data_IF_081155486598
#
_entry.id   IF_081155486598
#
_cell.length_a   1.000
_cell.length_b   1.000
_cell.length_c   1.000
_cell.angle_alpha   90.00
_cell.angle_beta   90.00
_cell.angle_gamma   90.00
#
_symmetry.space_group_name_H-M   'P 1'
#
loop_
_entity.id
_entity.type
_entity.pdbx_description
1 polymer ?
#
# COMPACT_ATOMS: atom_id res chain seq x y z
N UNK A 1 11.17 5.51 -3.42
CA UNK A 1 10.22 4.18 -1.82
C UNK A 1 9.85 3.25 -3.09
N UNK A 2 9.76 2.33 -3.09
CA UNK A 2 9.17 0.99 -3.47
C UNK A 2 8.93 -0.04 -2.18
N UNK A 3 8.02 -1.40 -2.75
CA UNK A 3 7.82 -1.88 -1.98
C UNK A 3 8.73 -3.20 -0.55
N UNK A 4 9.96 -2.74 -1.32
CA UNK A 4 11.30 -3.71 -0.87
C UNK A 4 11.80 -2.51 0.37
N UNK A 5 11.71 -1.33 -0.26
CA UNK A 5 12.34 -0.26 0.84
C UNK A 5 11.54 0.39 1.89
N UNK A 6 9.87 0.28 1.81
CA UNK A 6 9.51 1.23 2.27
C UNK A 6 9.41 0.45 3.97
N UNK A 7 9.20 -1.02 4.19
CA UNK A 7 9.32 -1.86 5.71
C UNK A 7 10.15 -1.02 6.56
N UNK A 8 11.57 -0.64 5.60
CA UNK A 8 12.53 -0.44 6.37
C UNK A 8 12.29 1.49 7.21
N UNK A 9 11.58 2.12 6.43
CA UNK A 9 11.35 3.55 6.16
C UNK A 9 10.02 3.63 7.76
N UNK A 10 9.00 2.39 7.08
CA UNK A 10 7.76 2.49 8.17
C UNK A 10 8.91 2.14 9.56
N UNK A 11 9.51 1.32 9.54
CA UNK A 11 10.28 0.72 11.19
C UNK A 11 11.18 2.14 11.80
N UNK A 12 11.73 2.62 10.64
CA UNK A 12 12.10 3.61 10.97
C UNK A 12 11.31 4.64 11.75
N UNK A 13 9.92 4.95 11.42
CA UNK A 13 9.12 5.56 11.99
C UNK A 13 7.93 5.29 12.83
N UNK A 14 8.72 4.21 13.52
CA UNK A 14 8.00 3.68 14.44
C UNK A 14 6.56 2.79 14.06
N UNK A 15 5.96 2.30 13.32
CA UNK A 15 5.33 1.67 12.80
C UNK A 15 5.50 0.24 13.14
N UNK A 16 4.90 -0.28 13.83
CA UNK A 16 5.07 -1.78 14.34
C UNK A 16 4.66 -2.88 12.65
N UNK A 17 5.86 -3.54 12.91
CA UNK A 17 5.60 -4.70 11.60
C UNK A 17 4.69 -5.65 11.36
N UNK A 18 3.75 -6.02 11.95
CA UNK A 18 2.89 -6.52 12.64
C UNK A 18 1.29 -5.92 11.70
N UNK A 19 1.04 -4.81 11.90
CA UNK A 19 0.41 -3.92 10.96
C UNK A 19 0.35 -3.36 9.42
N UNK A 20 1.24 -4.26 9.40
CA UNK A 20 2.35 -4.48 7.83
C UNK A 20 2.15 -5.14 7.01
N UNK A 21 1.48 -5.47 6.41
CA UNK A 21 1.82 -6.93 4.89
C UNK A 21 2.44 -6.21 3.57
N UNK A 22 3.45 -6.60 2.88
CA UNK A 22 3.67 -6.38 1.62
C UNK A 22 3.74 -7.66 0.96
N UNK A 23 3.01 -8.03 -0.19
CA UNK A 23 3.00 -8.56 -0.89
C UNK A 23 2.27 -10.02 -0.57
N UNK A 24 1.35 -9.95 0.25
CA UNK A 24 -0.01 -10.89 0.96
C UNK A 24 -0.81 -10.76 1.73
N UNK A 25 -1.77 -10.80 1.92
CA UNK A 25 -2.95 -10.71 2.60
C UNK A 25 -2.23 -11.25 3.60
N UNK A 26 -3.44 -10.03 4.98
CA UNK A 26 -2.69 -10.13 6.42
C UNK A 26 -3.91 -9.57 7.17
N UNK A 27 -4.75 -10.34 7.67
CA UNK A 27 -5.60 -9.74 9.09
C UNK A 27 -4.84 -8.94 9.91
N UNK A 28 -5.86 -7.91 10.07
CA UNK A 28 -4.92 -6.72 10.69
C UNK A 28 -4.23 -5.88 10.53
N UNK A 29 -4.01 -5.88 8.93
CA UNK A 29 -3.05 -5.25 8.68
C UNK A 29 -2.81 -4.45 7.54
N UNK A 30 -2.46 -3.38 6.97
CA UNK A 30 -2.02 -2.57 5.97
C UNK A 30 -1.39 -3.46 4.99
N UNK A 31 -2.29 -3.90 3.92
CA UNK A 31 -1.67 -4.84 2.56
C UNK A 31 -1.29 -3.84 1.04
N UNK A 32 -0.23 -4.08 0.60
CA UNK A 32 0.44 -3.77 -0.46
C UNK A 32 0.88 -4.73 -1.15
N UNK A 33 -0.54 -5.40 -2.11
CA UNK A 33 -0.54 -6.18 -3.07
C UNK A 33 -0.18 -5.79 -4.25
N UNK A 34 0.69 -6.38 -5.52
CA UNK A 34 0.56 -6.33 -6.53
C UNK A 34 -0.30 -7.23 -7.39
N UNK A 35 -1.10 -7.11 -7.85
CA UNK A 35 -2.13 -7.82 -8.84
C UNK A 35 -1.38 -7.58 -10.14
N UNK A 36 -2.24 -8.92 -10.82
CA UNK A 36 -2.22 -8.57 -12.68
C UNK A 36 -4.14 -8.49 -12.98
N UNK A 37 -4.25 -7.42 -13.25
CA UNK A 37 -5.59 -7.20 -13.72
C UNK A 37 -5.61 -7.66 -15.31
N UNK A 38 -6.68 -8.64 -15.71
CA UNK A 38 -6.88 -8.82 -17.06
C UNK A 38 -7.23 -7.31 -17.83
N UNK A 39 -7.16 -7.13 -18.89
CA UNK A 39 -7.99 -5.88 -19.58
C UNK A 39 -9.55 -6.51 -19.33
N UNK A 40 -10.57 -5.54 -18.87
CA UNK A 40 -11.73 -5.56 -19.37
C UNK A 40 -12.22 -6.02 -20.91
N UNK A 41 -12.33 -7.38 -21.46
CA UNK A 41 -12.72 -8.18 -22.15
C UNK A 41 -13.93 -7.35 -23.06
N UNK A 42 -13.96 -6.30 -23.83
CA UNK A 42 -14.74 -5.80 -24.81
C UNK A 42 -15.28 -7.23 -25.68
N UNK A 43 -17.08 -7.70 -25.58
CA UNK A 43 -17.49 -8.26 -25.83
C UNK A 43 -17.16 -8.47 -27.65
N UNK A 44 -16.92 -7.61 -27.88
CA UNK A 44 -16.40 -7.78 -29.60
C UNK A 44 -15.38 -8.12 -29.91
N UNK A 45 -15.00 -9.66 -30.29
CA UNK A 45 -13.52 -10.31 -30.28
C UNK A 45 -12.64 -9.86 -31.20
N UNK A 46 -11.64 -9.25 -30.64
CA UNK A 46 -10.21 -8.83 -31.13
C UNK A 46 -9.64 -8.16 -29.69
N UNK A 47 -9.20 -9.55 -29.59
CA UNK A 47 -7.88 -8.94 -28.36
C UNK A 47 -6.32 -7.73 -28.91
N UNK A 48 -6.77 -7.04 -28.99
CA UNK A 48 -5.04 -5.64 -29.23
C UNK A 48 -4.36 -6.31 -28.63
N UNK A 49 -2.74 -5.84 -29.18
CA UNK A 49 -1.74 -5.88 -28.24
C UNK A 49 -1.53 -4.96 -27.03
N UNK A 50 -2.62 -3.88 -26.67
CA UNK A 50 -3.07 -3.24 -25.31
C UNK A 50 -3.52 -4.01 -24.37
N UNK A 51 -4.38 -5.63 -24.45
CA UNK A 51 -4.79 -6.08 -23.57
C UNK A 51 -4.09 -7.09 -22.61
N UNK A 52 -1.96 -6.35 -22.95
CA UNK A 52 -1.54 -6.97 -22.14
C UNK A 52 -2.00 -6.72 -20.55
N UNK A 53 -1.95 -7.93 -19.84
CA UNK A 53 -2.52 -7.62 -17.92
C UNK A 53 -1.74 -6.32 -17.72
N UNK A 54 -2.57 -5.40 -16.74
CA UNK A 54 -1.53 -4.09 -16.23
C UNK A 54 -1.59 -4.86 -14.87
N UNK A 55 -0.10 -4.62 -14.75
CA UNK A 55 0.13 -4.75 -13.47
C UNK A 55 -0.74 -3.38 -12.54
N UNK A 56 -1.00 -3.70 -11.33
CA UNK A 56 -2.11 -2.78 -10.24
C UNK A 56 -1.20 -3.47 -8.96
N UNK A 57 -1.10 -2.04 -8.27
CA UNK A 57 -0.88 -2.05 -6.62
C UNK A 57 -1.91 -1.65 -5.89
N UNK A 58 -2.31 -2.62 -5.28
CA UNK A 58 -3.58 -2.49 -4.28
C UNK A 58 -3.37 -2.22 -3.10
N UNK A 59 -3.42 -1.32 -2.19
CA UNK A 59 -3.19 -0.81 -0.61
C UNK A 59 -4.86 -0.89 0.20
N UNK A 60 -5.09 -1.43 1.28
CA UNK A 60 -6.05 -1.57 1.84
C UNK A 60 -5.25 -1.96 3.25
N UNK A 61 -6.65 -1.67 4.27
CA UNK A 61 -6.85 -2.51 5.44
C UNK A 61 -7.84 -3.71 5.35
N UNK A 62 -7.10 -4.82 5.98
CA UNK A 62 -7.46 -6.07 6.08
C UNK A 62 -8.30 -6.62 7.02
N UNK A 63 -9.36 -6.70 7.26
CA UNK A 63 -10.32 -6.96 8.46
C UNK A 63 -11.40 -8.10 8.32
N UNK A 64 -11.43 -9.32 9.13
CA UNK A 64 -12.33 -9.65 9.10
C UNK A 64 -12.76 -10.72 7.86
N UNK A 65 -11.75 -10.43 6.86
CA UNK A 65 -11.95 -11.15 5.70
C UNK A 65 -12.52 -9.97 4.59
N UNK A 66 -12.46 -8.30 5.46
CA UNK A 66 -13.07 -7.70 4.03
C UNK A 66 -11.87 -6.60 4.09
N UNK A 67 -12.17 -5.87 2.87
CA UNK A 67 -11.02 -5.32 2.58
C UNK A 67 -11.74 -3.67 3.07
N UNK A 68 -11.07 -2.56 3.49
CA UNK A 68 -11.25 -1.29 3.85
C UNK A 68 -10.50 -0.36 2.81
N UNK A 69 -10.47 0.64 2.85
CA UNK A 69 -9.88 2.07 2.57
C UNK A 69 -9.01 1.87 1.40
N UNK A 70 -9.85 0.86 0.05
CA UNK A 70 -9.10 0.21 -0.43
C UNK A 70 -8.62 1.40 -1.72
N UNK A 71 -7.25 1.81 -2.35
CA UNK A 71 -7.09 2.35 -3.26
C UNK A 71 -6.07 0.88 -4.24
N UNK A 72 -6.38 1.87 -5.64
CA UNK A 72 -5.34 0.86 -6.88
C UNK A 72 -4.38 2.12 -7.57
N UNK A 73 -3.57 1.59 -7.81
CA UNK A 73 -2.20 2.22 -8.50
C UNK A 73 -1.87 1.65 -9.68
N UNK A 74 -1.49 2.22 -10.71
CA UNK A 74 -0.38 1.25 -11.82
C UNK A 74 1.16 1.35 -11.46
N UNK A 75 1.65 2.36 -10.74
CA UNK A 75 2.71 2.51 -10.10
C UNK A 75 3.10 2.30 -9.05
N UNK A 76 4.13 1.06 -8.56
CA UNK A 76 4.27 0.86 -6.97
C UNK A 76 4.61 1.71 -6.40
N UNK A 77 5.87 2.92 -7.29
CA UNK A 77 5.97 3.50 -6.02
C UNK A 77 5.29 4.82 -5.36
N UNK A 78 3.99 5.30 -6.19
CA UNK A 78 3.24 6.00 -5.80
C UNK A 78 2.32 5.03 -4.83
N UNK A 79 1.96 3.86 -4.87
CA UNK A 79 1.23 2.85 -4.08
C UNK A 79 1.99 2.99 -2.45
N UNK A 80 3.63 3.14 -2.85
CA UNK A 80 4.14 2.94 -1.78
C UNK A 80 4.00 4.26 -0.95
N UNK A 81 3.86 5.40 -1.47
CA UNK A 81 3.95 6.51 -1.10
C UNK A 81 2.78 6.82 -0.21
N UNK A 82 1.77 6.29 -1.25
CA UNK A 82 0.11 6.57 -0.51
C UNK A 82 0.19 5.59 1.02
N UNK A 83 0.58 4.09 0.87
CA UNK A 83 0.49 3.47 1.99
C UNK A 83 1.69 4.52 3.36
N UNK A 84 3.08 4.88 2.87
CA UNK A 84 3.65 5.76 3.67
C UNK A 84 2.93 6.67 4.70
N UNK A 85 2.49 7.68 3.63
CA UNK A 85 1.68 8.67 3.82
C UNK A 85 0.65 8.43 5.29
N UNK A 86 -0.43 7.24 4.48
CA UNK A 86 -1.16 6.93 5.59
C UNK A 86 -0.84 6.46 7.23
N UNK A 87 0.32 5.70 7.03
CA UNK A 87 0.92 5.10 8.15
C UNK A 87 1.76 6.31 8.80
N UNK A 88 2.32 7.10 8.05
CA UNK A 88 3.24 8.36 8.27
C UNK A 88 2.38 9.48 9.43
N UNK A 89 1.01 9.60 8.70
CA UNK A 89 -0.09 10.44 9.60
C UNK A 89 -0.58 9.93 10.87
N UNK A 90 -0.87 8.56 10.91
CA UNK A 90 -1.15 8.00 12.23
C UNK A 90 0.10 7.78 13.19
N UNK A 91 1.42 7.65 13.16
CA UNK A 91 2.19 8.13 13.77
C UNK A 91 2.04 9.43 14.25
N UNK A 92 2.14 10.38 13.35
CA UNK A 92 1.94 11.77 13.72
C UNK A 92 0.89 12.37 15.11
N UNK A 93 -0.56 11.59 14.41
CA UNK A 93 -1.61 11.74 15.23
C UNK A 93 -1.19 10.94 16.75
N UNK A 94 -0.50 9.46 16.80
CA UNK A 94 -0.09 9.09 18.01
C UNK A 94 0.89 9.57 18.83
N UNK A 95 1.70 10.92 18.27
CA UNK A 95 2.16 11.74 18.76
C UNK A 95 3.96 10.84 18.85
N UNK A 96 3.82 9.90 17.93
CA UNK A 96 5.83 8.99 17.61
C UNK A 96 5.95 9.64 16.67
N UNK A 97 5.62 10.62 15.89
CA UNK A 97 6.54 11.64 14.69
C UNK A 97 6.15 13.16 15.44
N UNK A 98 7.29 13.70 15.52
CA UNK A 98 6.86 15.30 16.56
C UNK A 98 8.26 15.96 16.60
N UNK A 99 7.77 17.48 16.97
CA UNK A 99 8.58 18.35 17.03
C UNK A 99 9.64 17.60 18.38
N UNK A 100 11.10 18.08 17.78
CA UNK A 100 12.40 17.47 18.59
C UNK A 100 12.69 18.06 20.05
N UNK A 101 12.16 17.59 21.23
CA UNK A 101 12.51 18.12 22.95
C UNK A 101 12.85 19.39 22.26
N UNK A 102 12.47 20.47 23.21
CA UNK A 102 12.77 21.69 23.23
C UNK A 102 13.92 21.89 23.67
N UNK A 103 15.47 22.55 23.11
CA UNK A 103 16.50 22.51 23.54
C UNK A 103 16.39 23.35 25.03
N UNK A 104 16.61 22.78 26.34
CA UNK A 104 16.57 23.68 27.26
C UNK A 104 18.22 24.39 27.24
#
# INVERSE_FOLDING_TARGET
MNSESITKWLTAIGVPADVVSIGAEADGAWCLIRTEHAPATQETGVAQAEDAPREVWEVFWREQGNRYDWASFTNEQVASHYLFGRLAWAQVVRGAIGTPPASG
#
